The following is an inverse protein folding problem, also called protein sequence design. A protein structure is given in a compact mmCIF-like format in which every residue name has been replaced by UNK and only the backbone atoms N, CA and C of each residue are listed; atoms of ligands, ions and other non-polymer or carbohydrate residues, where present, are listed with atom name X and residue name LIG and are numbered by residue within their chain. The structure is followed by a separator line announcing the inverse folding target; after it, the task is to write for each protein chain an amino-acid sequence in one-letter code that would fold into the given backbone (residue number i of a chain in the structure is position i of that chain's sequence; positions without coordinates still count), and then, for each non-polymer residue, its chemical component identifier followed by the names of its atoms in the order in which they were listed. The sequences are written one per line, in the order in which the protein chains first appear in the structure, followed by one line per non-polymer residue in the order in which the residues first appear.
data_IF_198310156963
#
_entry.id   IF_198310156963
#
_cell.length_a   1.000
_cell.length_b   1.000
_cell.length_c   1.000
_cell.angle_alpha   90.00
_cell.angle_beta   90.00
_cell.angle_gamma   90.00
#
_symmetry.space_group_name_H-M   'P 1'
#
loop_
_entity.id
_entity.type
_entity.pdbx_description
1 polymer ?
#
# COMPACT_ATOMS: atom_id res chain seq x y z
N UNK A 1 -18.10 1.17 7.64
CA UNK A 1 -16.25 0.91 7.94
C UNK A 1 -15.30 0.88 7.00
N UNK A 2 -14.02 1.08 7.26
CA UNK A 2 -13.25 0.80 6.09
C UNK A 2 -12.49 -0.54 6.14
N UNK A 3 -12.73 -1.37 5.46
CA UNK A 3 -11.74 -2.69 5.35
C UNK A 3 -10.60 -2.88 4.24
N UNK A 4 -10.00 -3.37 4.50
CA UNK A 4 -8.64 -3.88 3.35
C UNK A 4 -8.92 -5.19 2.90
N UNK A 5 -9.54 -5.45 1.49
CA UNK A 5 -8.95 -6.96 0.89
C UNK A 5 -7.63 -6.90 0.23
N UNK A 6 -7.19 -8.01 0.19
CA UNK A 6 -5.73 -8.40 -0.76
C UNK A 6 -6.18 -9.78 -1.58
N UNK A 7 -5.73 -9.62 -2.67
CA UNK A 7 -5.98 -10.55 -3.47
C UNK A 7 -4.96 -10.84 -4.78
N UNK A 8 -4.85 -11.59 -4.77
CA UNK A 8 -3.75 -11.78 -6.10
C UNK A 8 -3.88 -12.13 -7.49
N UNK A 9 -3.46 -11.04 -7.85
CA UNK A 9 -3.39 -10.89 -9.08
C UNK A 9 -2.70 -11.38 -10.98
N UNK A 10 -3.24 -11.46 -11.69
CA UNK A 10 -2.00 -12.90 -12.59
C UNK A 10 -1.85 -11.72 -13.88
N UNK A 11 -1.11 -10.59 -14.02
CA UNK A 11 -0.78 -9.44 -15.14
C UNK A 11 -0.43 -10.62 -16.37
N UNK A 12 -0.84 -10.27 -17.51
CA UNK A 12 0.02 -10.65 -18.95
C UNK A 12 1.65 -10.12 -18.75
N UNK A 13 2.01 -10.59 -19.75
CA UNK A 13 3.81 -10.45 -19.93
C UNK A 13 3.59 -8.46 -20.07
N UNK A 14 2.86 -8.11 -20.41
CA UNK A 14 2.91 -7.05 -21.55
C UNK A 14 2.54 -5.63 -19.99
N UNK A 15 1.30 -6.49 -19.29
CA UNK A 15 0.74 -5.82 -18.14
C UNK A 15 2.54 -5.84 -16.67
N UNK A 16 2.79 -6.90 -16.72
CA UNK A 16 4.05 -6.67 -16.01
C UNK A 16 5.11 -5.66 -16.70
N UNK A 17 5.90 -5.76 -17.43
CA UNK A 17 6.40 -4.60 -17.97
C UNK A 17 5.94 -3.42 -17.63
N UNK A 18 4.66 -2.99 -17.99
CA UNK A 18 4.36 -1.42 -17.76
C UNK A 18 4.01 -1.58 -16.27
N UNK A 19 3.85 -2.30 -15.54
CA UNK A 19 3.76 -2.48 -13.70
C UNK A 19 5.13 -2.03 -13.68
N UNK A 20 6.53 -2.80 -14.15
CA UNK A 20 7.77 -2.49 -13.96
C UNK A 20 8.18 -1.87 -14.35
N UNK A 21 7.73 -0.59 -15.24
CA UNK A 21 8.00 0.99 -15.70
C UNK A 21 7.05 1.64 -14.34
N UNK A 22 6.38 1.19 -14.39
CA UNK A 22 5.45 2.14 -13.57
C UNK A 22 5.87 2.26 -11.58
N UNK A 23 6.08 0.78 -10.82
CA UNK A 23 7.13 0.80 -10.33
C UNK A 23 8.09 1.56 -9.98
N UNK A 24 8.96 2.04 -11.26
CA UNK A 24 10.29 2.76 -11.26
C UNK A 24 9.75 4.57 -11.60
N UNK A 25 8.76 4.36 -12.30
CA UNK A 25 8.08 6.49 -12.12
C UNK A 25 7.96 6.54 -10.28
N UNK A 26 7.00 5.54 -9.68
CA UNK A 26 7.00 6.51 -8.61
C UNK A 26 7.91 6.39 -7.57
N UNK A 27 9.04 5.23 -7.87
CA UNK A 27 9.76 5.43 -7.36
C UNK A 27 10.87 6.33 -7.52
N UNK A 28 10.97 6.77 -8.57
CA UNK A 28 12.12 8.13 -8.87
C UNK A 28 11.05 9.07 -8.23
N UNK A 29 9.76 9.55 -8.61
CA UNK A 29 9.21 10.18 -8.32
C UNK A 29 9.33 10.84 -6.49
N UNK A 30 9.37 9.63 -5.93
CA UNK A 30 9.60 9.80 -4.51
C UNK A 30 10.83 10.16 -4.28
N UNK A 31 12.01 9.89 -4.79
CA UNK A 31 13.43 9.81 -4.65
C UNK A 31 13.59 11.46 -4.64
N UNK A 32 12.79 12.20 -6.39
CA UNK A 32 13.34 13.11 -6.68
C UNK A 32 12.79 14.25 -5.71
N UNK A 33 11.55 14.13 -5.25
CA UNK A 33 10.70 14.42 -4.30
C UNK A 33 11.43 14.98 -2.57
N UNK A 34 12.04 13.54 -2.43
CA UNK A 34 12.72 13.84 -1.14
C UNK A 34 13.94 14.10 -1.37
N UNK A 35 14.30 14.52 -2.28
CA UNK A 35 15.93 14.87 -2.67
C UNK A 35 15.75 16.76 -2.56
N UNK A 36 15.01 16.76 -3.19
CA UNK A 36 14.77 18.23 -3.60
C UNK A 36 14.38 19.03 -2.35
N UNK A 37 13.15 18.32 -1.12
CA UNK A 37 12.62 19.08 -0.28
C UNK A 37 13.84 19.37 0.94
N UNK A 38 14.48 17.93 0.85
CA UNK A 38 15.65 17.95 2.00
C UNK A 38 16.80 18.95 1.53
N UNK A 39 16.98 19.18 0.15
CA UNK A 39 17.79 20.68 -0.30
C UNK A 39 17.10 22.15 0.26
N UNK A 40 16.16 22.12 -0.53
CA UNK A 40 15.31 23.33 0.16
C UNK A 40 15.34 23.54 1.35
N UNK A 41 15.52 22.71 2.42
CA UNK A 41 15.11 22.98 3.64
C UNK A 41 16.54 23.26 4.16
N UNK A 42 17.71 22.61 3.59
CA UNK A 42 18.99 22.72 3.68
C UNK A 42 19.73 24.29 4.02
N UNK A 43 19.28 24.55 2.35
CA UNK A 43 19.30 26.38 1.74
C UNK A 43 18.34 27.24 2.40
N UNK A 44 17.00 27.17 2.73
CA UNK A 44 16.24 28.13 3.27
C UNK A 44 16.02 27.98 4.34
N UNK A 45 15.84 26.78 5.25
CA UNK A 45 15.60 26.45 6.60
C UNK A 45 13.96 26.53 6.25
N UNK A 46 13.21 26.60 5.43
CA UNK A 46 12.06 26.36 5.16
C UNK A 46 11.77 24.60 4.91
N UNK A 47 10.64 24.20 5.18
CA UNK A 47 10.42 23.20 4.55
C UNK A 47 9.27 23.62 3.58
N UNK A 48 9.22 22.72 2.44
CA UNK A 48 8.14 22.46 1.04
C UNK A 48 6.82 21.32 1.66
N UNK A 49 5.72 22.35 1.55
CA UNK A 49 4.89 20.92 1.36
C UNK A 49 4.88 19.89 0.75
N UNK A 50 3.62 18.85 0.43
CA UNK A 50 3.77 17.69 -0.28
C UNK A 50 2.64 18.19 -1.29
N UNK A 51 2.47 19.26 -0.86
CA UNK A 51 0.99 20.24 -2.10
C UNK A 51 1.85 20.76 -2.99
N UNK A 52 3.10 21.70 -2.58
CA UNK A 52 3.69 22.15 -3.33
C UNK A 52 4.65 21.54 -4.40
N UNK A 53 5.39 20.62 -4.03
CA UNK A 53 5.70 19.33 -4.26
C UNK A 53 5.02 19.12 -5.76
N UNK A 54 4.34 18.89 -5.20
CA UNK A 54 3.19 18.15 -6.64
C UNK A 54 3.16 18.72 -7.62
N UNK A 55 3.15 20.22 -7.84
CA UNK A 55 3.04 21.11 -8.71
C UNK A 55 4.24 20.89 -9.59
N UNK A 56 5.41 20.16 -9.23
CA UNK A 56 6.53 20.21 -9.97
C UNK A 56 6.59 19.07 -11.01
N UNK A 57 4.98 18.17 -10.95
CA UNK A 57 5.09 16.69 -11.86
C UNK A 57 4.53 17.58 -12.84
N UNK A 58 4.04 18.33 -13.35
CA UNK A 58 3.78 18.41 -15.01
C UNK A 58 5.33 18.90 -15.82
N UNK A 59 6.23 19.99 -14.91
CA UNK A 59 7.62 20.01 -14.95
C UNK A 59 8.31 18.63 -15.47
N UNK A 60 8.30 17.99 -14.37
CA UNK A 60 9.31 17.17 -14.85
C UNK A 60 8.60 16.12 -16.25
N UNK A 61 7.52 15.88 -16.21
CA UNK A 61 6.85 15.11 -17.30
C UNK A 61 7.58 15.90 -18.42
N UNK A 62 7.72 17.07 -18.66
CA UNK A 62 7.86 17.88 -19.49
C UNK A 62 9.40 17.20 -20.33
N UNK A 63 10.05 17.39 -18.83
CA UNK A 63 11.76 17.43 -19.02
C UNK A 63 11.65 15.43 -19.26
N UNK A 64 11.26 14.52 -18.11
CA UNK A 64 11.70 13.05 -18.66
C UNK A 64 10.11 12.63 -19.30
N UNK A 65 9.94 12.27 -20.43
CA UNK A 65 8.73 11.91 -21.31
C UNK A 65 8.66 10.67 -21.07
N UNK A 66 9.33 9.65 -20.28
CA UNK A 66 8.68 8.20 -19.62
C UNK A 66 7.90 8.58 -18.54
N UNK A 67 8.21 9.05 -17.55
CA UNK A 67 7.33 9.76 -16.40
C UNK A 67 5.78 9.66 -16.81
N UNK A 68 5.21 10.27 -18.34
CA UNK A 68 3.59 9.59 -19.09
C UNK A 68 3.61 8.90 -19.32
N UNK A 69 3.96 7.81 -19.01
CA UNK A 69 3.58 6.22 -19.20
C UNK A 69 3.00 5.75 -18.29
N UNK A 70 3.20 6.61 -16.99
CA UNK A 70 2.58 6.28 -15.61
C UNK A 70 1.28 7.37 -15.37
N UNK A 71 0.12 6.37 -14.50
CA UNK A 71 -0.70 7.12 -14.51
C UNK A 71 -0.91 7.99 -13.76
N UNK A 72 -1.37 9.34 -13.75
CA UNK A 72 -0.94 10.31 -13.19
C UNK A 72 -1.15 10.55 -11.78
N UNK A 73 -2.01 10.15 -11.61
CA UNK A 73 -2.74 9.88 -10.02
C UNK A 73 -1.45 9.09 -9.07
N UNK A 74 -1.22 8.47 -9.50
CA UNK A 74 -0.51 7.29 -8.92
C UNK A 74 1.06 8.29 -8.84
N UNK A 75 1.74 9.03 -9.53
CA UNK A 75 2.69 9.80 -9.46
C UNK A 75 2.75 11.09 -7.90
N UNK A 76 1.81 11.33 -8.37
CA UNK A 76 0.49 12.56 -7.31
C UNK A 76 0.63 11.83 -6.14
N UNK A 77 0.05 10.57 -5.98
CA UNK A 77 0.38 9.93 -4.87
C UNK A 77 1.48 9.53 -4.19
N UNK A 78 2.36 8.99 -4.56
CA UNK A 78 4.07 9.00 -4.29
C UNK A 78 4.35 10.36 -3.73
N UNK A 79 3.84 11.61 -4.07
CA UNK A 79 4.35 12.96 -3.54
C UNK A 79 3.48 12.99 -2.44
N UNK A 80 2.03 12.29 -1.87
CA UNK A 80 1.26 12.70 -1.00
C UNK A 80 1.81 11.61 -0.02
N UNK A 81 1.85 10.32 -0.25
CA UNK A 81 2.21 9.66 0.72
C UNK A 81 4.19 10.03 1.26
N UNK A 82 5.32 10.46 0.54
CA UNK A 82 6.05 11.27 1.21
C UNK A 82 5.62 12.13 2.12
N UNK A 83 4.91 13.20 1.93
CA UNK A 83 3.86 14.07 3.21
C UNK A 83 3.52 13.47 3.98
N UNK A 84 3.14 12.09 3.80
CA UNK A 84 2.23 11.45 5.18
C UNK A 84 3.74 10.92 5.96
N UNK A 85 4.63 10.50 5.48
CA UNK A 85 5.83 9.89 5.48
C UNK A 85 6.94 10.69 6.81
N UNK A 86 6.66 12.47 6.28
CA UNK A 86 7.16 13.17 6.74
C UNK A 86 6.62 13.90 8.61
N UNK A 87 5.05 13.60 7.89
CA UNK A 87 4.48 13.67 8.68
C UNK A 87 4.29 12.98 10.17
N UNK A 88 4.60 11.73 9.28
CA UNK A 88 4.62 10.30 10.99
C UNK A 88 6.64 10.51 11.37
N UNK A 89 7.13 11.52 10.99
CA UNK A 89 8.29 11.60 11.36
C UNK A 89 8.65 12.55 12.27
N UNK A 90 7.68 13.96 11.86
CA UNK A 90 7.73 14.83 13.00
C UNK A 90 6.84 14.74 13.93
N UNK A 91 5.90 13.81 14.13
CA UNK A 91 4.84 13.09 15.16
C UNK A 91 5.63 11.99 16.29
N UNK A 92 7.14 11.93 15.64
CA UNK A 92 7.84 10.60 16.35
C UNK A 92 7.38 9.18 15.95
N UNK A 93 6.21 9.16 15.37
CA UNK A 93 6.19 7.67 14.71
C UNK A 93 6.76 6.82 13.94
N UNK A 94 7.73 7.38 13.39
CA UNK A 94 8.79 6.70 12.18
C UNK A 94 9.53 7.87 12.16
N UNK A 95 10.96 6.79 11.76
CA UNK A 95 12.30 7.45 11.03
C UNK A 95 12.23 7.95 9.80
N UNK A 96 13.07 9.20 9.68
CA UNK A 96 13.45 10.06 8.25
C UNK A 96 12.77 9.32 7.43
N UNK A 97 12.23 10.22 6.25
CA UNK A 97 12.11 9.41 4.99
C UNK A 97 13.19 9.04 4.20
N UNK A 98 13.40 7.82 3.86
CA UNK A 98 14.56 7.10 3.70
C UNK A 98 14.49 7.30 1.89
N UNK A 99 15.58 7.05 0.95
CA UNK A 99 15.40 7.05 -0.57
C UNK A 99 14.91 5.57 -0.58
N UNK A 100 14.01 5.04 -1.86
CA UNK A 100 13.73 4.08 -2.72
C UNK A 100 14.66 3.46 -3.11
N UNK A 101 15.17 1.68 -3.03
CA UNK A 101 15.76 0.96 -3.75
C UNK A 101 15.12 0.72 -4.59
N UNK A 102 15.93 -0.39 -6.04
CA UNK A 102 15.25 -1.09 -7.15
C UNK A 102 15.22 -2.03 -6.57
N UNK A 103 15.77 -2.78 -5.60
CA UNK A 103 15.44 -4.10 -5.00
C UNK A 103 14.72 -4.59 -3.77
N UNK A 104 14.17 -2.81 -3.33
CA UNK A 104 12.96 -2.46 -2.11
C UNK A 104 11.72 -3.18 -2.52
N UNK A 105 10.85 -3.34 -2.13
CA UNK A 105 9.26 -3.29 -2.29
C UNK A 105 9.17 -2.37 -3.16
N UNK A 106 8.64 -3.27 -4.15
CA UNK A 106 7.77 -2.29 -5.92
C UNK A 106 5.97 -2.43 -4.88
N UNK A 107 5.71 -1.50 -5.20
CA UNK A 107 4.49 -0.94 -5.21
C UNK A 107 3.85 0.32 -5.51
N UNK A 108 2.58 0.30 -6.61
CA UNK A 108 2.04 1.58 -6.63
C UNK A 108 0.53 1.35 -5.89
N UNK A 109 0.22 3.01 -5.55
CA UNK A 109 -1.04 2.85 -5.25
C UNK A 109 -2.16 3.91 -5.87
N UNK A 110 -3.03 3.26 -6.36
CA UNK A 110 -4.22 4.47 -7.37
C UNK A 110 -5.34 4.34 -6.55
N UNK A 111 -4.91 6.12 -6.60
CA UNK A 111 -6.00 6.29 -5.40
C UNK A 111 -7.63 6.34 -5.85
N UNK A 112 -8.40 6.00 -6.90
CA UNK A 112 -9.55 6.11 -7.15
C UNK A 112 -9.29 5.89 -8.87
N UNK A 113 -10.30 5.07 -9.56
CA UNK A 113 -10.83 5.24 -10.75
C UNK A 113 -10.56 3.19 -11.10
N UNK A 114 -10.42 2.76 -9.86
CA UNK A 114 -10.19 1.18 -10.05
C UNK A 114 -11.89 0.47 -9.88
N UNK A 115 -11.80 -0.37 -10.74
CA UNK A 115 -13.67 -0.99 -10.73
C UNK A 115 -13.04 -2.56 -10.53
N UNK A 116 -13.63 -3.32 -9.85
CA UNK A 116 -13.84 -4.87 -9.34
C UNK A 116 -14.93 -5.35 -10.72
N UNK A 117 -14.74 -5.63 -11.86
CA UNK A 117 -15.69 -5.79 -12.87
C UNK A 117 -16.59 -7.49 -12.71
N UNK A 118 -15.73 -8.45 -11.95
CA UNK A 118 -16.42 -9.58 -11.42
C UNK A 118 -14.94 -10.33 -10.24
N UNK A 119 -15.50 -11.10 -10.18
CA UNK A 119 -14.74 -12.24 -9.24
C UNK A 119 -13.46 -12.81 -9.75
N UNK A 120 -12.88 -12.33 -10.71
CA UNK A 120 -12.04 -12.87 -11.80
C UNK A 120 -11.50 -11.63 -12.40
N UNK A 121 -12.19 -10.10 -12.27
CA UNK A 121 -11.41 -9.30 -12.86
C UNK A 121 -11.46 -7.88 -12.37
N UNK A 122 -10.39 -7.16 -12.31
CA UNK A 122 -10.09 -5.80 -11.90
C UNK A 122 -9.81 -4.51 -12.91
N UNK A 123 -10.42 -3.91 -13.00
CA UNK A 123 -10.10 -2.64 -14.31
C UNK A 123 -9.03 -1.64 -13.33
N UNK A 124 -8.24 -1.63 -13.82
CA UNK A 124 -6.97 -0.17 -13.65
C UNK A 124 -7.36 0.78 -14.34
N UNK A 125 -7.04 2.51 -14.04
CA UNK A 125 -6.96 3.29 -15.01
C UNK A 125 -5.83 3.07 -15.98
N UNK A 126 -5.85 4.14 -16.92
CA UNK A 126 -4.64 4.07 -18.02
C UNK A 126 -4.58 2.75 -18.78
N UNK A 127 -3.21 2.60 -18.78
CA UNK A 127 -2.00 1.98 -19.47
C UNK A 127 -2.41 0.42 -19.40
N UNK A 128 -2.74 0.06 -17.96
CA UNK A 128 -2.89 -1.04 -17.09
C UNK A 128 -3.89 -2.27 -17.63
N UNK A 129 -5.17 -1.24 -17.70
CA UNK A 129 -6.39 -1.82 -18.07
C UNK A 129 -6.85 -2.73 -17.31
N UNK A 130 -7.81 -4.05 -17.64
CA UNK A 130 -8.29 -5.11 -16.69
C UNK A 130 -6.86 -6.04 -16.76
N UNK A 131 -7.14 -6.50 -15.54
CA UNK A 131 -5.94 -7.79 -14.62
C UNK A 131 -7.15 -8.99 -14.16
N UNK A 132 -6.47 -9.75 -14.32
CA UNK A 132 -7.20 -11.27 -13.86
C UNK A 132 -6.75 -10.98 -12.92
N UNK A 133 -7.42 -11.47 -11.58
CA UNK A 133 -7.80 -11.46 -10.21
C UNK A 133 -8.21 -12.69 -9.76
N UNK A 134 -7.97 -13.24 -8.56
CA UNK A 134 -8.66 -14.29 -7.69
C UNK A 134 -9.53 -13.80 -6.38
N UNK A 135 -10.91 -13.11 -6.94
CA UNK A 135 -11.47 -12.67 -5.44
C UNK A 135 -11.96 -13.86 -4.76
N UNK A 136 -11.64 -13.83 -3.76
CA UNK A 136 -12.14 -14.54 -2.57
C UNK A 136 -13.27 -14.19 -1.92
N UNK A 137 -13.70 -13.61 -1.51
CA UNK A 137 -14.39 -12.42 -0.80
C UNK A 137 -15.28 -11.38 -1.44
N UNK A 138 -16.86 -11.62 -1.39
CA UNK A 138 -18.06 -10.30 -1.79
C UNK A 138 -17.02 -9.05 -1.43
N UNK A 139 -16.68 -8.02 -2.66
CA UNK A 139 -16.39 -6.76 -2.42
C UNK A 139 -17.81 -6.41 -2.51
N UNK A 140 -18.41 -5.94 -0.93
CA UNK A 140 -19.06 -5.22 -0.53
C UNK A 140 -18.86 -3.73 -0.09
N UNK A 141 -19.39 -2.96 -0.92
CA UNK A 141 -19.12 -1.28 -0.69
C UNK A 141 -18.60 -0.57 -1.89
N UNK A 142 -17.88 1.05 -1.29
CA UNK A 142 -16.99 1.46 -2.34
C UNK A 142 -15.52 1.35 -2.30
N UNK A 143 -14.82 0.96 -3.16
CA UNK A 143 -13.71 0.69 -3.80
C UNK A 143 -12.67 2.31 -3.33
N UNK A 144 -12.12 2.66 -2.50
CA UNK A 144 -11.31 4.06 -1.90
C UNK A 144 -10.35 3.65 -3.08
N UNK A 145 -9.01 3.06 -2.59
CA UNK A 145 -8.15 3.11 -3.13
C UNK A 145 -7.23 1.36 -3.22
N UNK A 146 -6.67 1.62 -4.34
CA UNK A 146 -5.75 -0.25 -4.39
C UNK A 146 -4.41 0.29 -4.36
N UNK A 147 -3.78 -0.85 -3.65
CA UNK A 147 -2.49 -0.71 -4.14
C UNK A 147 -1.75 -1.83 -5.17
N UNK A 148 -1.60 -1.54 -5.96
CA UNK A 148 -0.85 -2.78 -6.44
C UNK A 148 0.50 -3.44 -6.11
N UNK A 149 0.69 -4.01 -5.54
CA UNK A 149 2.47 -4.85 -4.96
C UNK A 149 3.06 -5.90 -5.89
N UNK A 150 4.52 -6.06 -6.06
CA UNK A 150 5.10 -7.27 -6.56
C UNK A 150 5.94 -7.92 -5.55
N UNK A 151 5.86 -9.33 -5.10
CA UNK A 151 6.54 -9.65 -4.00
C UNK A 151 8.09 -10.33 -4.72
N UNK A 152 9.20 -10.37 -4.01
CA UNK A 152 10.32 -11.02 -4.42
C UNK A 152 9.83 -12.52 -5.04
N UNK A 153 9.05 -12.71 -5.00
CA UNK A 153 8.92 -14.42 -5.65
C UNK A 153 8.53 -14.19 -7.09
N UNK A 154 8.20 -13.26 -7.40
CA UNK A 154 7.49 -12.67 -8.99
C UNK A 154 5.89 -12.46 -8.84
N UNK A 155 5.37 -12.85 -7.40
CA UNK A 155 3.89 -12.86 -7.32
C UNK A 155 3.06 -11.25 -7.13
N UNK A 156 2.04 -10.80 -7.93
CA UNK A 156 1.14 -9.81 -7.58
C UNK A 156 0.29 -10.22 -7.32
N UNK A 157 0.30 -8.66 -6.41
CA UNK A 157 -1.08 -8.57 -5.17
C UNK A 157 -1.86 -7.39 -5.35
N UNK A 158 -3.26 -7.01 -5.59
CA UNK A 158 -4.03 -5.55 -5.32
C UNK A 158 -4.47 -6.08 -4.07
N UNK A 159 -4.15 -5.17 -2.99
CA UNK A 159 -4.63 -4.19 -1.67
C UNK A 159 -5.71 -3.02 -2.18
N UNK A 160 -7.24 -3.74 -1.86
CA UNK A 160 -7.96 -2.41 -1.66
C UNK A 160 -8.53 -2.24 -0.95
N UNK A 161 -8.46 -0.96 -0.47
CA UNK A 161 -9.20 0.08 0.30
C UNK A 161 -10.71 0.06 0.24
N UNK A 162 -11.64 -0.53 1.08
CA UNK A 162 -13.17 -0.65 0.75
C UNK A 162 -14.41 0.12 1.52
N UNK A 163 -14.83 0.74 1.43
CA UNK A 163 -15.68 1.58 2.62
C UNK A 163 -16.71 0.93 2.27
N UNK A 164 -17.77 -0.14 3.27
CA UNK A 164 -18.57 -0.58 2.93
C UNK A 164 -19.90 -0.16 3.59
N UNK A 165 -19.46 1.26 4.11
CA UNK A 165 -21.03 1.83 4.59
C UNK A 165 -21.34 1.87 5.87
N UNK A 166 -21.02 0.47 6.99
CA UNK A 166 -21.35 0.75 8.21
C UNK A 166 -20.60 1.14 8.97
N UNK A 167 -21.62 1.48 9.81
CA UNK A 167 -21.01 1.63 11.40
C UNK A 167 -19.99 1.37 12.27
N UNK A 168 -18.61 1.89 12.71
CA UNK A 168 -18.06 0.43 13.05
C UNK A 168 -18.35 -0.25 14.42
N UNK A 169 -18.37 -1.54 14.83
CA UNK A 169 -19.60 -1.73 15.57
C UNK A 169 -18.81 -1.39 17.50
N UNK A 170 -19.77 -0.91 17.92
CA UNK A 170 -19.07 -0.98 19.23
C UNK A 170 -18.08 -1.81 20.14
N UNK A 171 -17.14 -1.70 20.77
CA UNK A 171 -16.61 -3.25 21.47
C UNK A 171 -17.71 -3.25 22.29
N UNK A 172 -18.04 -4.71 22.47
CA UNK A 172 -18.89 -5.12 23.39
C UNK A 172 -17.91 -6.01 23.79
N UNK A 173 -17.46 -5.08 25.22
CA UNK A 173 -16.77 -6.33 26.57
C UNK A 173 -18.06 -6.35 27.40
N UNK A 174 -18.35 -7.07 27.25
CA UNK A 174 -19.50 -7.50 28.86
C UNK A 174 -18.61 -7.97 30.01
N UNK A 175 -17.31 -6.89 30.01
CA UNK A 175 -16.43 -7.97 31.61
C UNK A 175 -15.77 -8.74 31.21
N UNK A 176 -15.99 -9.41 29.99
CA UNK A 176 -15.53 -10.72 29.73
C UNK A 176 -13.98 -10.74 28.83
N UNK A 177 -13.12 -9.63 29.61
CA UNK A 177 -11.95 -9.63 28.62
C UNK A 177 -10.59 -11.37 29.56
N UNK A 178 -10.52 -11.71 28.39
CA UNK A 178 -9.34 -12.57 28.27
C UNK A 178 -7.74 -12.74 28.14
N UNK A 179 -6.87 -12.42 28.38
CA UNK A 179 -5.46 -12.50 28.03
C UNK A 179 -4.85 -14.05 27.37
N UNK A 180 -4.19 -14.00 26.00
CA UNK A 180 -3.75 -15.00 25.41
C UNK A 180 -2.44 -15.19 25.12
N UNK A 181 -1.84 -15.91 25.87
CA UNK A 181 -0.38 -16.32 25.78
C UNK A 181 0.19 -17.10 24.51
N UNK A 182 0.83 -17.18 23.52
CA UNK A 182 1.29 -18.41 22.79
C UNK A 182 2.44 -19.08 23.21
N UNK A 183 2.53 -19.95 23.51
CA UNK A 183 4.11 -20.66 23.90
C UNK A 183 4.55 -21.78 23.24
N UNK A 184 5.60 -22.39 23.58
CA UNK A 184 6.37 -23.39 22.69
C UNK A 184 6.24 -24.71 23.62
N UNK A 185 6.13 -24.45 25.14
CA UNK A 185 5.96 -26.00 25.98
C UNK A 185 4.14 -26.10 25.56
N UNK A 186 3.57 -25.30 26.03
CA UNK A 186 1.60 -25.22 26.32
C UNK A 186 1.85 -24.51 24.61
N UNK A 187 0.36 -24.15 24.22
CA UNK A 187 0.12 -24.11 22.79
C UNK A 187 -0.60 -22.91 23.07
N UNK A 188 -1.25 -22.21 24.38
CA UNK A 188 -1.48 -21.38 24.76
C UNK A 188 -1.90 -21.22 26.68
N UNK A 189 -1.24 -20.47 26.83
CA UNK A 189 -2.19 -20.23 28.26
C UNK A 189 -2.97 -18.85 28.50
N UNK A 190 -4.12 -18.77 28.99
CA UNK A 190 -5.28 -17.51 29.45
C UNK A 190 -4.44 -16.96 30.30
N UNK A 191 -5.30 -15.72 30.41
CA UNK A 191 -5.03 -15.15 31.81
C UNK A 191 -5.85 -15.51 33.31
N UNK A 192 -7.24 -16.71 32.63
CA UNK A 192 -7.83 -17.25 33.97
C UNK A 192 -6.89 -18.66 34.60
N UNK A 193 -5.64 -18.91 33.63
CA UNK A 193 -4.57 -19.68 34.42
C UNK A 193 -4.88 -21.05 33.77
N UNK A 194 -6.02 -20.81 32.78
CA UNK A 194 -6.25 -22.37 31.65
C UNK A 194 -4.78 -22.32 30.96
N UNK A 195 -4.39 -23.84 30.87
CA UNK A 195 -3.40 -24.62 29.88
C UNK A 195 -3.79 -25.28 28.76
N UNK A 196 -3.53 -24.77 27.37
CA UNK A 196 -3.73 -25.86 25.97
C UNK A 196 -2.65 -26.10 25.96
N UNK A 197 -2.33 -27.67 25.62
CA UNK A 197 -1.30 -28.69 24.87
C UNK A 197 -1.09 -28.19 23.69
N UNK A 198 0.34 -28.01 23.34
CA UNK A 198 0.48 -28.25 22.05
C UNK A 198 0.31 -29.75 20.85
N UNK A 199 -0.28 -29.52 20.35
CA UNK A 199 -1.04 -30.57 19.51
C UNK A 199 -0.14 -31.71 19.16
N UNK A 200 1.76 -31.08 18.65
CA UNK A 200 2.63 -31.66 18.26
C UNK A 200 2.30 -32.80 17.30
N UNK A 201 1.67 -32.38 16.31
CA UNK A 201 1.35 -32.87 15.05
C UNK A 201 2.11 -33.70 14.38
N UNK A 202 3.87 -32.98 14.22
CA UNK A 202 4.62 -33.13 13.46
C UNK A 202 5.92 -34.09 14.13
N UNK A 203 5.54 -34.39 15.42
CA UNK A 203 6.07 -35.93 15.88
C UNK A 203 5.99 -36.59 15.43
N UNK A 204 6.48 -37.66 14.46
CA UNK A 204 6.45 -39.30 14.28
C UNK A 204 7.57 -39.32 14.75
#
# INVERSE_FOLDING_TARGET
MLKAVKVRIYPTVAQQAHLAQAFGCVRWVWNQSLATMTATYQETGRGVTAMTMKKSIPLWKAEYKWLSECYSQCLQQSVLNLGVAFGNFFDGRAMYPTFKKRQGKQSIQYPQNVTVLSDCEIKFPGKLGTVIAKVHRDIEGKVKTVTVSKNPDGRYFASMLIDDGMECPEPSSDGKLIGLDLGLTDFAVTSDGSKYQHPRATKK
#
